data_IF_522947881465
#
_entry.id   IF_522947881465
#
_cell.length_a   1.000
_cell.length_b   1.000
_cell.length_c   1.000
_cell.angle_alpha   90.00
_cell.angle_beta   90.00
_cell.angle_gamma   90.00
#
_symmetry.space_group_name_H-M   'P 1'
#
loop_
_entity.id
_entity.type
_entity.pdbx_description
1 polymer ?
#
# COMPACT_ATOMS: atom_id res chain seq x y z
N UNK A 1 -27.68 -0.74 -19.31
CA UNK A 1 -26.43 -0.50 -19.30
C UNK A 1 -25.65 -0.44 -17.48
N UNK A 2 -24.18 -0.71 -17.39
CA UNK A 2 -23.25 0.03 -17.14
C UNK A 2 -23.06 -0.88 -15.80
N UNK A 3 -23.23 -2.37 -15.51
CA UNK A 3 -21.91 -3.21 -14.96
C UNK A 3 -20.90 -3.18 -15.54
N UNK A 4 -20.74 -3.22 -17.06
CA UNK A 4 -19.39 -3.32 -17.77
C UNK A 4 -18.59 -2.06 -17.87
N UNK A 5 -19.16 -1.34 -17.38
CA UNK A 5 -18.52 -0.11 -17.70
C UNK A 5 -18.10 0.39 -16.39
N UNK A 6 -18.68 -0.33 -14.99
CA UNK A 6 -17.62 -0.05 -13.58
C UNK A 6 -16.62 -1.47 -13.76
N UNK A 7 -17.00 -2.42 -14.21
CA UNK A 7 -15.96 -3.54 -13.94
C UNK A 7 -14.52 -2.72 -15.11
N UNK A 8 -14.91 -2.20 -16.06
CA UNK A 8 -13.88 -1.56 -16.73
C UNK A 8 -12.62 -0.72 -16.02
N UNK A 9 -13.83 0.43 -15.59
CA UNK A 9 -13.43 1.42 -14.64
C UNK A 9 -12.43 0.97 -13.62
N UNK A 10 -12.95 -0.20 -12.65
CA UNK A 10 -11.97 -0.66 -11.45
C UNK A 10 -10.91 -1.58 -12.18
N UNK A 11 -11.31 -2.19 -13.42
CA UNK A 11 -9.85 -2.82 -13.51
C UNK A 11 -8.99 -1.88 -14.16
N UNK A 12 -9.31 -0.52 -15.34
CA UNK A 12 -8.37 0.36 -15.18
C UNK A 12 -7.46 1.08 -14.27
N UNK A 13 -8.27 0.83 -13.63
CA UNK A 13 -7.56 1.99 -12.02
C UNK A 13 -6.65 0.77 -11.56
N UNK A 14 -7.07 -0.36 -11.24
CA UNK A 14 -6.13 -1.35 -10.86
C UNK A 14 -4.49 -1.60 -11.79
N UNK A 15 -5.03 -1.63 -13.20
CA UNK A 15 -3.66 -1.82 -13.78
C UNK A 15 -2.86 -0.30 -13.36
N UNK A 16 -3.45 0.93 -13.66
CA UNK A 16 -2.72 2.09 -13.59
C UNK A 16 -1.95 1.80 -11.88
N UNK A 17 -3.00 1.64 -11.14
CA UNK A 17 -2.19 1.57 -9.93
C UNK A 17 -0.78 0.67 -9.41
N UNK A 18 -0.97 -0.61 -10.52
CA UNK A 18 0.42 -1.56 -10.46
C UNK A 18 1.31 -1.04 -11.58
N UNK A 19 0.90 -0.29 -12.20
CA UNK A 19 2.13 0.54 -13.25
C UNK A 19 2.88 1.39 -12.48
N UNK A 20 2.49 2.21 -11.39
CA UNK A 20 2.54 3.23 -10.23
C UNK A 20 3.74 2.23 -9.72
N UNK A 21 3.37 1.64 -8.84
CA UNK A 21 3.48 0.28 -8.02
C UNK A 21 5.65 0.18 -8.63
N UNK A 22 5.11 -0.12 -9.88
CA UNK A 22 6.34 -0.83 -10.45
C UNK A 22 7.72 0.29 -11.32
N UNK A 23 7.14 1.65 -10.86
CA UNK A 23 7.50 2.38 -11.13
C UNK A 23 8.22 3.06 -9.88
N UNK A 24 7.69 2.60 -8.74
CA UNK A 24 8.76 3.19 -7.26
C UNK A 24 9.55 2.84 -7.47
N UNK A 25 10.24 3.50 -6.84
CA UNK A 25 12.18 3.36 -6.75
C UNK A 25 12.63 2.00 -5.89
N UNK A 26 13.34 1.39 -6.38
CA UNK A 26 13.59 0.03 -5.56
C UNK A 26 14.85 0.33 -3.90
N UNK A 27 14.37 1.74 -4.06
CA UNK A 27 15.12 1.88 -2.75
C UNK A 27 13.99 2.18 -1.64
N UNK A 28 13.15 2.23 -1.81
CA UNK A 28 12.01 2.25 -1.03
C UNK A 28 11.48 0.92 -0.17
N UNK A 29 11.48 0.74 1.29
CA UNK A 29 11.09 -0.41 1.78
C UNK A 29 10.00 -0.90 0.44
N UNK A 30 9.44 -1.89 1.09
CA UNK A 30 8.49 -3.24 -0.11
C UNK A 30 7.43 -2.56 0.66
N UNK A 31 6.75 -2.83 2.42
CA UNK A 31 5.73 -2.28 3.30
C UNK A 31 5.17 -0.86 2.42
N UNK A 32 6.51 0.06 2.66
CA UNK A 32 6.42 1.33 2.22
C UNK A 32 5.77 1.55 0.75
N UNK A 33 5.77 1.06 -0.15
CA UNK A 33 5.64 1.21 -1.80
C UNK A 33 4.42 1.17 -2.07
N UNK A 34 3.38 1.17 -1.39
CA UNK A 34 2.12 1.47 -1.57
C UNK A 34 1.86 2.71 -1.50
N UNK A 35 2.12 3.02 -0.76
CA UNK A 35 2.04 4.89 -0.11
C UNK A 35 2.40 5.55 -1.21
N UNK A 36 3.74 5.27 -1.91
CA UNK A 36 4.00 6.14 -2.39
C UNK A 36 3.41 6.12 -4.15
N UNK A 37 3.06 4.90 -4.51
CA UNK A 37 2.03 4.62 -5.83
C UNK A 37 1.16 5.15 -5.80
N UNK A 38 -0.04 5.29 -4.36
CA UNK A 38 -1.02 5.88 -4.03
C UNK A 38 -1.37 7.23 -4.46
N UNK A 39 -0.33 7.78 -3.45
CA UNK A 39 0.44 9.17 -3.95
C UNK A 39 0.66 9.82 -5.43
N UNK A 40 1.58 8.84 -6.45
CA UNK A 40 1.57 8.85 -7.81
C UNK A 40 0.25 8.76 -8.04
N UNK A 41 -0.81 7.85 -8.01
CA UNK A 41 -1.79 7.71 -8.87
C UNK A 41 -2.83 8.83 -8.49
N UNK A 42 -2.29 9.56 -7.64
CA UNK A 42 -3.74 10.94 -7.09
C UNK A 42 -3.21 11.87 -8.10
N UNK A 43 -1.54 12.02 -7.80
CA UNK A 43 -0.80 13.71 -7.73
C UNK A 43 -0.11 13.48 -9.52
N UNK A 44 -0.29 12.66 -10.26
CA UNK A 44 0.95 12.01 -10.89
C UNK A 44 2.38 11.40 -10.02
N UNK A 45 2.74 10.56 -10.85
CA UNK A 45 4.10 10.21 -10.49
C UNK A 45 5.05 11.30 -10.46
N UNK A 46 5.54 12.12 -11.59
CA UNK A 46 6.34 13.28 -11.59
C UNK A 46 6.05 14.28 -10.11
N UNK A 47 5.07 14.58 -9.55
CA UNK A 47 5.09 15.04 -8.64
C UNK A 47 5.58 14.25 -6.94
N UNK A 48 5.24 12.99 -7.45
CA UNK A 48 5.43 12.18 -6.02
C UNK A 48 6.98 12.30 -6.10
N UNK A 49 7.78 12.02 -7.22
CA UNK A 49 9.51 12.39 -7.24
C UNK A 49 9.91 13.78 -6.59
N UNK A 50 9.24 15.11 -6.98
CA UNK A 50 9.06 16.22 -6.72
C UNK A 50 9.08 16.53 -5.26
N UNK A 51 8.55 15.22 -4.06
CA UNK A 51 7.88 15.46 -3.13
C UNK A 51 9.52 14.71 -1.99
N UNK A 52 9.54 13.49 -2.54
CA UNK A 52 10.76 12.66 -2.61
C UNK A 52 12.36 13.69 -2.67
N UNK A 53 12.11 14.19 -3.77
CA UNK A 53 13.19 15.49 -3.90
C UNK A 53 13.38 16.50 -2.61
N UNK A 54 11.87 16.98 -2.69
CA UNK A 54 12.06 18.05 -1.29
C UNK A 54 12.60 17.42 -0.24
N UNK A 55 11.91 16.59 0.36
CA UNK A 55 11.98 15.26 0.98
C UNK A 55 13.85 15.50 1.76
N UNK A 56 14.58 14.92 0.25
CA UNK A 56 16.06 14.99 0.73
C UNK A 56 16.60 16.22 0.84
N UNK A 57 16.07 17.67 0.17
CA UNK A 57 16.93 18.93 0.68
C UNK A 57 16.45 19.41 1.81
N UNK A 58 15.41 18.61 2.48
CA UNK A 58 14.87 18.88 3.75
C UNK A 58 15.81 18.15 4.81
N UNK A 59 16.71 17.47 4.34
CA UNK A 59 16.90 16.60 5.25
C UNK A 59 16.43 15.28 6.05
N UNK A 60 15.71 14.94 5.30
CA UNK A 60 14.49 13.58 5.80
C UNK A 60 15.09 12.68 4.58
N UNK A 61 14.55 11.08 5.07
CA UNK A 61 14.58 10.09 4.54
C UNK A 61 13.68 9.98 3.11
N UNK A 62 14.12 10.13 1.52
CA UNK A 62 12.71 10.05 0.65
C UNK A 62 12.74 9.19 0.27
N UNK A 63 12.87 8.17 0.87
CA UNK A 63 12.18 6.41 0.97
C UNK A 63 11.49 6.07 2.23
N UNK A 64 11.24 7.31 2.93
CA UNK A 64 10.48 6.77 3.71
C UNK A 64 9.49 7.46 3.41
N UNK A 65 8.11 7.24 3.89
CA UNK A 65 6.71 7.56 3.61
C UNK A 65 6.24 8.68 4.66
N UNK A 66 6.40 8.02 5.84
CA UNK A 66 6.82 9.54 6.99
C UNK A 66 7.11 10.64 7.29
N UNK A 67 8.39 10.51 6.09
CA UNK A 67 8.90 11.51 5.92
C UNK A 67 8.52 12.36 4.41
N UNK A 68 8.13 11.46 3.26
CA UNK A 68 7.68 12.45 1.87
C UNK A 68 6.46 13.03 2.48
N UNK A 69 5.59 12.14 2.98
CA UNK A 69 4.56 12.30 3.13
C UNK A 69 3.95 14.08 3.77
N UNK A 70 4.97 14.26 4.59
CA UNK A 70 4.92 15.37 5.49
C UNK A 70 5.45 17.00 4.36
N UNK A 71 5.67 16.55 3.20
CA UNK A 71 6.61 17.60 1.91
C UNK A 71 5.14 17.76 0.81
N UNK A 72 4.49 16.57 1.09
CA UNK A 72 3.34 16.70 0.26
C UNK A 72 2.68 17.98 0.07
N UNK A 73 1.98 18.52 1.10
CA UNK A 73 1.49 20.09 1.03
C UNK A 73 2.00 20.97 0.58
N UNK A 74 3.53 20.75 0.94
CA UNK A 74 4.29 21.93 0.37
C UNK A 74 4.55 22.15 -0.91
N UNK A 75 3.76 21.53 -2.29
CA UNK A 75 4.15 21.56 -3.30
C UNK A 75 2.69 22.24 -3.98
N UNK A 76 1.97 22.25 -2.87
CA UNK A 76 0.85 23.56 -3.40
C UNK A 76 1.77 24.99 -3.00
N UNK A 77 2.69 24.89 -2.12
CA UNK A 77 2.99 26.13 -1.76
C UNK A 77 3.83 26.92 -2.59
N UNK A 78 3.69 28.06 -3.30
CA UNK A 78 5.01 28.64 -4.08
C UNK A 78 6.59 29.05 -3.92
N UNK A 79 6.83 29.09 -2.82
CA UNK A 79 7.81 29.21 -2.25
C UNK A 79 8.89 27.75 -2.25
N UNK A 80 7.86 26.67 -2.68
CA UNK A 80 8.37 25.21 -2.87
C UNK A 80 7.96 24.99 -4.45
N UNK A 81 6.86 24.86 -4.78
CA UNK A 81 7.03 24.20 -5.90
C UNK A 81 7.28 24.65 -6.98
N UNK A 82 7.61 26.61 -7.03
CA UNK A 82 8.70 27.41 -7.88
C UNK A 82 9.92 27.20 -7.96
N UNK A 83 10.87 25.84 -7.07
CA UNK A 83 12.21 25.44 -6.94
C UNK A 83 11.66 23.98 -7.30
N UNK A 84 10.99 23.23 -7.89
CA UNK A 84 10.44 21.78 -8.33
C UNK A 84 10.65 21.62 -9.82
N UNK A 85 10.74 20.41 -9.82
CA UNK A 85 11.05 19.79 -11.40
C UNK A 85 9.95 20.05 -11.99
N UNK A 86 8.56 19.61 -11.55
CA UNK A 86 7.20 19.70 -12.08
C UNK A 86 6.67 20.70 -11.79
N UNK A 87 6.54 21.59 -10.96
CA UNK A 87 6.00 22.74 -10.36
C UNK A 87 4.91 22.49 -9.54
N UNK A 88 3.71 23.06 -9.58
CA UNK A 88 2.61 22.90 -8.93
C UNK A 88 1.86 21.70 -8.68
N UNK A 89 1.38 21.32 -7.66
CA UNK A 89 0.77 20.28 -7.53
C UNK A 89 -0.22 19.90 -6.01
N UNK A 90 -1.71 19.34 -6.15
CA UNK A 90 -2.50 19.82 -5.28
C UNK A 90 -2.05 18.75 -3.73
N UNK A 91 -0.67 18.76 -3.68
CA UNK A 91 -0.21 17.56 -2.61
C UNK A 91 -0.85 17.26 -1.40
N UNK A 92 -1.58 18.49 -1.09
CA UNK A 92 -2.39 18.11 -0.11
C UNK A 92 -3.93 17.82 -0.23
N UNK A 93 -4.19 17.48 -1.32
CA UNK A 93 -5.06 16.35 -1.72
C UNK A 93 -4.64 14.72 -1.62
N UNK A 94 -3.38 14.54 -2.54
CA UNK A 94 -2.76 13.58 -2.57
C UNK A 94 -2.71 12.98 -0.66
N UNK A 95 -1.75 14.12 0.17
CA UNK A 95 -2.05 13.49 1.76
C UNK A 95 -3.10 13.08 2.07
N UNK A 96 -4.36 13.66 1.85
CA UNK A 96 -5.43 13.65 2.49
C UNK A 96 -5.90 11.91 1.80
N UNK A 97 -5.72 11.76 0.40
CA UNK A 97 -6.37 10.44 -0.14
C UNK A 97 -5.48 9.26 0.04
N UNK A 98 -3.89 9.09 0.42
CA UNK A 98 -3.19 8.46 1.54
C UNK A 98 -3.71 7.43 2.66
N UNK A 99 -3.68 9.25 3.21
CA UNK A 99 -3.49 9.16 4.64
C UNK A 99 -5.13 7.85 5.36
N UNK A 100 -6.22 8.40 4.80
CA UNK A 100 -7.34 8.15 4.75
C UNK A 100 -7.64 6.39 3.87
N UNK A 101 -6.57 6.21 3.25
CA UNK A 101 -6.49 4.77 2.67
C UNK A 101 -5.91 3.57 3.69
N UNK A 102 -4.90 4.75 4.32
CA UNK A 102 -4.05 3.96 5.42
C UNK A 102 -4.98 3.70 6.99
N UNK A 103 -5.80 4.75 7.59
CA UNK A 103 -6.97 4.42 7.96
C UNK A 103 -7.94 3.33 7.79
N UNK A 104 -7.73 3.50 7.04
CA UNK A 104 -9.54 1.95 6.01
C UNK A 104 -8.28 1.01 6.80
N UNK A 105 -7.28 0.82 6.14
CA UNK A 105 -6.25 -0.67 6.27
C UNK A 105 -6.32 -0.95 7.39
N UNK A 106 -5.43 0.07 8.21
CA UNK A 106 -5.41 -0.52 9.68
C UNK A 106 -7.17 -0.84 10.56
N UNK A 107 -7.96 0.07 10.32
CA UNK A 107 -9.32 -0.79 10.49
C UNK A 107 -10.06 -1.97 10.60
N UNK A 108 -9.84 -2.01 8.83
CA UNK A 108 -10.04 -3.34 8.34
C UNK A 108 -9.21 -4.90 8.94
N UNK A 109 -7.69 -3.95 8.87
CA UNK A 109 -6.68 -5.06 9.32
C UNK A 109 -7.55 -5.66 11.07
N UNK A 110 -7.67 -4.50 11.54
CA UNK A 110 -8.32 -4.97 13.27
C UNK A 110 -9.30 -5.56 13.51
N UNK A 111 -10.57 -5.24 12.34
CA UNK A 111 -11.62 -6.08 12.33
C UNK A 111 -10.98 -7.57 11.76
N UNK A 112 -10.32 -7.61 10.86
CA UNK A 112 -9.92 -9.01 10.57
C UNK A 112 -9.73 -10.01 11.53
N UNK A 113 -8.31 -9.40 12.44
CA UNK A 113 -7.91 -9.58 13.36
C UNK A 113 -9.16 -10.57 14.94
N UNK A 114 -9.94 -9.52 14.57
CA UNK A 114 -10.52 -9.78 16.00
C UNK A 114 -11.82 -10.91 15.26
N UNK A 115 -12.13 -11.05 14.12
CA UNK A 115 -12.89 -12.39 13.95
C UNK A 115 -12.67 -13.19 13.90
N UNK A 116 -10.56 -13.34 13.15
CA UNK A 116 -10.13 -14.06 13.54
C UNK A 116 -9.79 -15.28 15.45
N UNK A 117 -9.69 -14.34 16.04
CA UNK A 117 -9.89 -14.57 17.28
C UNK A 117 -11.04 -15.28 17.71
N UNK A 118 -12.16 -14.68 17.11
CA UNK A 118 -13.55 -14.82 17.75
C UNK A 118 -13.26 -16.22 17.05
N UNK A 119 -13.68 -16.47 15.34
CA UNK A 119 -13.55 -18.18 15.08
C UNK A 119 -12.63 -18.95 15.71
N UNK A 120 -11.45 -18.44 16.04
CA UNK A 120 -10.75 -19.83 16.71
C UNK A 120 -11.10 -20.21 18.14
N UNK A 121 -11.85 -18.73 19.03
CA UNK A 121 -12.89 -19.41 20.07
C UNK A 121 -13.62 -20.12 19.79
N UNK A 122 -14.16 -19.78 19.09
CA UNK A 122 -15.48 -20.85 18.94
C UNK A 122 -14.94 -22.09 18.66
N UNK A 123 -14.30 -22.56 17.56
CA UNK A 123 -13.99 -23.99 17.39
C UNK A 123 -13.37 -24.51 18.73
N UNK A 124 -12.15 -23.70 19.80
CA UNK A 124 -11.97 -24.44 20.61
C UNK A 124 -12.94 -24.76 21.98
N UNK A 125 -14.19 -23.97 21.86
CA UNK A 125 -15.18 -24.73 22.94
C UNK A 125 -16.07 -25.09 21.89
N UNK A 126 -16.16 -25.60 20.98
CA UNK A 126 -17.07 -26.36 19.94
C UNK A 126 -16.04 -28.12 20.32
N UNK A 127 -15.16 -27.83 20.30
CA UNK A 127 -13.97 -29.01 20.23
C UNK A 127 -13.62 -29.48 22.04
N UNK A 128 -14.24 -28.60 23.10
CA UNK A 128 -14.60 -28.88 24.33
C UNK A 128 -12.78 -28.59 25.48
N UNK A 129 -12.09 -27.94 24.58
CA UNK A 129 -10.98 -27.59 25.20
C UNK A 129 -11.48 -26.12 25.81
N UNK A 130 -10.74 -26.13 27.02
CA UNK A 130 -11.14 -24.93 28.12
C UNK A 130 -10.27 -23.85 27.28
N UNK A 131 -11.56 -22.35 27.57
CA UNK A 131 -10.99 -21.54 26.72
C UNK A 131 -9.55 -20.94 27.57
N UNK A 132 -8.26 -21.14 26.64
CA UNK A 132 -7.24 -20.34 27.22
C UNK A 132 -6.83 -19.34 26.98
N UNK A 133 -6.50 -18.66 28.56
CA UNK A 133 -6.85 -16.86 28.73
C UNK A 133 -5.89 -16.55 27.47
N UNK A 134 -6.46 -15.25 26.74
CA UNK A 134 -5.50 -14.70 25.76
C UNK A 134 -4.23 -14.25 26.23
N UNK A 135 -3.71 -14.40 27.12
CA UNK A 135 -2.13 -13.80 27.48
C UNK A 135 -1.52 -14.58 27.45
N UNK A 136 -1.61 -16.28 27.13
CA UNK A 136 -0.49 -17.33 27.26
C UNK A 136 -0.45 -17.87 25.34
N UNK A 137 -1.04 -16.79 24.17
CA UNK A 137 -0.96 -17.53 23.36
C UNK A 137 0.30 -16.55 22.61
N UNK A 138 1.36 -17.09 22.78
CA UNK A 138 2.50 -16.22 22.33
C UNK A 138 2.52 -15.69 20.28
N UNK A 139 2.76 -14.34 20.22
CA UNK A 139 2.29 -13.81 19.11
C UNK A 139 3.12 -15.03 18.02
N UNK A 140 2.48 -15.64 17.02
CA UNK A 140 2.88 -16.26 16.14
C UNK A 140 3.33 -15.09 15.46
N UNK A 141 4.75 -15.68 15.12
CA UNK A 141 5.78 -14.16 13.85
C UNK A 141 5.10 -14.68 12.30
N UNK A 142 3.47 -13.84 12.40
CA UNK A 142 2.99 -13.64 11.12
C UNK A 142 3.82 -13.03 10.51
N UNK A 143 4.44 -13.64 9.43
CA UNK A 143 5.28 -13.40 8.81
C UNK A 143 5.11 -12.16 7.50
N UNK A 144 5.78 -11.05 7.16
CA UNK A 144 6.19 -9.92 7.23
C UNK A 144 5.36 -9.70 5.50
N UNK A 145 4.33 -10.56 4.85
CA UNK A 145 3.77 -10.67 3.90
C UNK A 145 2.94 -9.51 3.73
N UNK A 146 2.62 -8.94 3.12
CA UNK A 146 1.46 -7.65 2.84
C UNK A 146 0.22 -8.35 3.13
N UNK A 147 -0.10 -8.43 3.93
CA UNK A 147 -2.43 -8.86 4.09
C UNK A 147 -3.02 -8.29 3.34
N UNK A 148 -2.63 -6.91 2.45
CA UNK A 148 -3.51 -6.82 1.57
C UNK A 148 -3.10 -7.64 0.35
N UNK A 149 -2.17 -8.07 -0.68
CA UNK A 149 -1.90 -9.04 -1.31
C UNK A 149 -2.54 -10.00 -1.24
N UNK A 150 -3.16 -11.22 0.25
CA UNK A 150 -3.97 -12.16 0.40
C UNK A 150 -5.16 -11.37 0.05
N UNK A 151 -5.57 -10.36 0.54
CA UNK A 151 -7.53 -10.34 -0.04
C UNK A 151 -7.79 -9.18 -1.24
N UNK A 152 -7.18 -9.61 -2.13
CA UNK A 152 -7.22 -9.23 -3.66
C UNK A 152 -6.63 -10.45 -4.47
N UNK A 153 -6.58 -11.62 -3.90
CA UNK A 153 -6.76 -12.97 -4.52
C UNK A 153 -8.12 -13.59 -4.51
N UNK A 154 -8.47 -13.38 -5.76
CA UNK A 154 -9.87 -14.70 -5.72
C UNK A 154 -9.50 -16.11 -5.26
N UNK A 155 -10.79 -16.55 -4.66
CA UNK A 155 -10.88 -17.77 -4.36
C UNK A 155 -11.13 -18.93 -4.97
N UNK A 156 -9.33 -19.66 -4.92
CA UNK A 156 -9.70 -20.75 -6.15
C UNK A 156 -9.05 -20.60 -7.40
N UNK A 157 -7.88 -20.41 -7.58
CA UNK A 157 -6.73 -21.10 -8.20
C UNK A 157 -4.91 -21.44 -7.45
N UNK A 158 -5.07 -22.66 -7.05
CA UNK A 158 -3.71 -22.86 -6.37
C UNK A 158 -2.79 -23.32 -7.30
N UNK A 159 -1.87 -22.37 -7.57
CA UNK A 159 -0.92 -23.03 -8.44
C UNK A 159 -1.09 -22.83 -10.29
N UNK A 160 0.39 -21.60 -10.15
CA UNK A 160 0.64 -21.51 -11.62
C UNK A 160 1.04 -20.22 -12.24
N UNK A 161 0.50 -18.68 -11.43
CA UNK A 161 1.00 -17.93 -12.01
C UNK A 161 1.69 -16.62 -11.17
N UNK A 162 2.85 -16.93 -9.87
CA UNK A 162 3.58 -16.31 -9.40
C UNK A 162 4.75 -16.76 -9.76
N UNK A 163 5.15 -17.41 -11.07
CA UNK A 163 6.80 -17.77 -11.20
C UNK A 163 7.85 -16.50 -11.65
N UNK A 164 6.98 -15.73 -12.27
CA UNK A 164 7.52 -14.35 -12.68
C UNK A 164 8.34 -13.30 -11.54
N UNK A 165 7.89 -13.93 -10.18
CA UNK A 165 8.45 -13.00 -9.06
C UNK A 165 9.76 -13.68 -8.60
N UNK A 166 10.02 -14.77 -8.99
CA UNK A 166 11.72 -15.05 -8.77
C UNK A 166 12.26 -15.52 -9.31
N UNK A 167 12.57 -14.86 -10.74
CA UNK A 167 13.43 -14.72 -11.77
C UNK A 167 14.00 -13.99 -12.76
N UNK A 168 14.98 -12.89 -11.88
CA UNK A 168 14.66 -12.05 -13.07
C UNK A 168 16.13 -12.03 -14.09
N UNK A 169 15.83 -13.13 -14.59
CA UNK A 169 17.32 -13.60 -15.84
C UNK A 169 16.56 -14.40 -16.69
N UNK A 170 16.47 -13.96 -17.71
CA UNK A 170 16.93 -14.55 -19.21
C UNK A 170 16.05 -13.96 -20.22
N UNK A 171 16.48 -12.81 -20.62
CA UNK A 171 16.07 -11.99 -21.92
C UNK A 171 17.57 -11.28 -22.39
N UNK A 172 18.37 -11.94 -23.08
CA UNK A 172 19.38 -11.25 -23.86
C UNK A 172 19.59 -12.25 -25.20
N UNK A 173 18.48 -12.03 -25.91
CA UNK A 173 19.02 -12.21 -27.42
C UNK A 173 17.84 -11.30 -28.63
#
# INVERSE_FOLDING_TARGET
>A
SDRTDAEQSISGGMRYLQDMMAKVPDSVPEDERIWFALAAYNMGYAHMLDARALTAKQKGNPDSWTDVKQRLPLLSQKPYYSRLTYGYARGHEAYAYVENIRKYEISLVGYLVEQEKQATKTLAIAEGYPAVAPDEIAPNKVGSESSLLRLLSPPGNAGSEYWWMHHPETSSR
#
